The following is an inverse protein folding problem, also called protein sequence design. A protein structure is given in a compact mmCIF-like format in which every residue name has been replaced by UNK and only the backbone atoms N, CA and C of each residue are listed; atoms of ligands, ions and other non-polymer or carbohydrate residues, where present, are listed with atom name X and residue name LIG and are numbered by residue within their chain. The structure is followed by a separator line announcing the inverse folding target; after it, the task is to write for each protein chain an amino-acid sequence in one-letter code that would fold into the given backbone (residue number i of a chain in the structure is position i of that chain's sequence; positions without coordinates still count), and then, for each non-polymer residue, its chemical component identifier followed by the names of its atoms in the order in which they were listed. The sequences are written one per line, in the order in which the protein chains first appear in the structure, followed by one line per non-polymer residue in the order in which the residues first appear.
data_IF_000445682251
#
_entry.id   IF_000445682251
#
_cell.length_a   1.000
_cell.length_b   1.000
_cell.length_c   1.000
_cell.angle_alpha   90.00
_cell.angle_beta   90.00
_cell.angle_gamma   90.00
#
_symmetry.space_group_name_H-M   'P 1'
#
loop_
_entity.id
_entity.type
_entity.pdbx_description
1 polymer ?
#
# COMPACT_ATOMS: atom_id res chain seq x y z
N UNK A 1 -11.97 31.96 -5.82
CA UNK A 1 -10.50 31.71 -5.25
C UNK A 1 -9.05 31.86 -6.70
N UNK A 2 -9.27 31.59 -7.35
CA UNK A 2 -8.23 31.54 -8.09
C UNK A 2 -7.52 32.57 -8.81
N UNK A 3 -8.10 34.10 -8.34
CA UNK A 3 -7.70 35.22 -8.58
C UNK A 3 -6.42 35.52 -7.34
N UNK A 4 -6.02 34.71 -6.13
CA UNK A 4 -5.34 35.12 -5.12
C UNK A 4 -4.00 34.15 -5.38
N UNK A 5 -3.74 33.43 -6.44
CA UNK A 5 -2.76 32.53 -6.48
C UNK A 5 -1.99 32.89 -7.70
N UNK A 6 -2.28 33.39 -8.53
CA UNK A 6 -1.99 34.02 -9.85
C UNK A 6 -1.42 35.16 -9.78
N UNK A 7 -1.69 36.26 -8.46
CA UNK A 7 -1.79 37.53 -8.00
C UNK A 7 -0.59 37.61 -6.94
N UNK A 8 -0.55 36.42 -6.21
CA UNK A 8 0.63 36.40 -5.11
C UNK A 8 1.92 35.91 -5.85
N UNK A 9 2.11 35.09 -7.28
CA UNK A 9 3.10 35.02 -7.46
C UNK A 9 3.90 36.06 -8.41
N UNK A 10 2.52 37.03 -9.10
CA UNK A 10 3.11 37.97 -10.06
C UNK A 10 3.76 39.46 -9.44
N UNK A 11 2.77 39.52 -7.91
CA UNK A 11 3.40 40.33 -6.86
C UNK A 11 4.96 40.20 -6.71
N UNK A 12 4.99 38.72 -6.18
CA UNK A 12 6.77 38.55 -5.57
C UNK A 12 8.05 38.84 -6.93
N UNK A 13 7.41 38.53 -8.34
CA UNK A 13 8.14 39.00 -9.67
C UNK A 13 8.15 40.16 -9.61
N UNK A 14 7.44 40.82 -9.64
CA UNK A 14 7.45 42.43 -9.63
C UNK A 14 8.19 42.93 -8.58
N UNK A 15 7.88 42.75 -7.39
CA UNK A 15 9.21 42.77 -6.06
C UNK A 15 10.44 42.55 -6.55
N UNK A 16 10.51 41.31 -6.93
CA UNK A 16 11.99 40.60 -7.01
C UNK A 16 12.74 41.38 -8.16
N UNK A 17 12.15 42.26 -9.19
CA UNK A 17 12.40 42.79 -10.69
C UNK A 17 12.76 43.97 -10.02
N UNK A 18 11.84 44.87 -9.24
CA UNK A 18 12.16 46.46 -9.02
C UNK A 18 13.86 46.37 -8.09
N UNK A 19 13.24 45.16 -6.77
CA UNK A 19 14.70 45.41 -5.59
C UNK A 19 16.05 44.57 -6.38
N UNK A 20 15.89 43.59 -7.70
CA UNK A 20 17.18 43.52 -8.24
C UNK A 20 17.78 44.63 -8.81
N UNK A 21 17.05 45.24 -9.42
CA UNK A 21 17.49 46.63 -10.56
C UNK A 21 18.23 46.86 -9.83
N UNK A 22 17.69 47.90 -8.56
CA UNK A 22 18.07 49.02 -7.71
C UNK A 22 19.29 48.06 -6.85
N UNK A 23 19.65 46.69 -6.88
CA UNK A 23 20.82 46.54 -6.07
C UNK A 23 21.59 45.99 -7.73
N UNK A 24 21.07 46.54 -8.73
CA UNK A 24 22.11 46.45 -9.75
C UNK A 24 22.43 47.94 -10.08
N UNK A 25 21.84 48.80 -9.40
CA UNK A 25 22.24 50.32 -9.94
C UNK A 25 22.78 50.80 -8.81
N UNK A 26 23.15 50.16 -7.86
CA UNK A 26 24.05 50.43 -6.43
C UNK A 26 23.13 51.12 -5.45
N UNK A 27 21.64 51.31 -5.82
CA UNK A 27 20.97 52.22 -4.58
C UNK A 27 20.74 51.35 -3.47
N UNK A 28 20.51 50.39 -3.42
CA UNK A 28 20.39 49.16 -2.46
C UNK A 28 21.44 48.00 -2.64
N UNK A 29 22.27 47.86 -0.72
CA UNK A 29 22.42 46.49 -1.10
C UNK A 29 21.44 45.18 -1.04
N UNK A 30 22.35 43.69 -1.04
CA UNK A 30 21.54 42.88 -1.20
C UNK A 30 21.08 42.81 -0.16
N UNK A 31 21.52 43.07 1.28
CA UNK A 31 20.93 43.25 2.51
C UNK A 31 19.63 43.94 2.86
N UNK A 32 20.05 45.07 2.29
CA UNK A 32 18.45 46.07 2.49
C UNK A 32 17.69 45.88 1.73
N UNK A 33 17.74 45.07 0.20
CA UNK A 33 16.37 44.56 -0.63
C UNK A 33 16.02 43.49 0.28
N UNK A 34 17.03 42.44 0.62
CA UNK A 34 15.81 41.65 1.63
C UNK A 34 14.70 42.01 2.84
N UNK A 35 15.50 42.88 3.51
CA UNK A 35 14.99 43.57 4.17
C UNK A 35 13.35 44.29 3.94
N UNK A 36 13.44 45.16 3.02
CA UNK A 36 12.55 45.16 1.91
C UNK A 36 11.47 44.21 1.82
N UNK A 37 11.95 43.57 1.14
CA UNK A 37 11.24 42.43 0.40
C UNK A 37 10.31 42.00 1.51
N UNK A 38 10.64 41.48 2.88
CA UNK A 38 10.26 40.85 4.21
C UNK A 38 9.48 41.87 4.82
N UNK A 39 9.92 43.06 4.95
CA UNK A 39 8.77 44.32 5.28
C UNK A 39 7.72 44.45 4.24
N UNK A 40 7.55 44.74 2.73
CA UNK A 40 6.66 44.42 2.11
C UNK A 40 5.57 43.72 2.14
N UNK A 41 6.34 42.41 2.56
CA UNK A 41 5.54 41.21 2.19
C UNK A 41 4.84 41.14 3.63
N UNK A 42 5.39 41.37 4.83
CA UNK A 42 4.41 41.55 6.44
C UNK A 42 3.57 42.62 6.34
N UNK A 43 3.72 43.07 5.72
CA UNK A 43 2.68 44.53 6.36
C UNK A 43 1.35 44.34 5.09
N UNK A 44 1.61 43.38 3.99
CA UNK A 44 0.73 42.96 3.32
C UNK A 44 -0.17 42.25 4.22
N UNK A 45 0.67 41.15 4.74
CA UNK A 45 0.34 40.25 5.52
C UNK A 45 -0.38 40.28 6.93
N UNK A 46 -0.30 41.40 6.95
CA UNK A 46 -0.65 41.92 8.77
C UNK A 46 -2.08 43.01 8.14
N UNK A 47 -2.00 43.60 6.92
CA UNK A 47 -2.63 44.24 6.28
C UNK A 47 -4.43 43.27 6.03
N UNK A 48 -3.79 42.31 4.85
CA UNK A 48 -4.90 41.30 4.12
C UNK A 48 -5.36 40.45 5.63
N UNK A 49 -4.50 39.32 6.41
CA UNK A 49 -4.87 38.94 7.08
C UNK A 49 -5.70 39.10 8.58
N UNK A 50 -5.95 41.11 8.58
CA UNK A 50 -6.20 41.51 9.62
C UNK A 50 -5.53 41.41 10.83
N UNK A 51 -4.12 40.83 11.09
CA UNK A 51 -3.23 40.34 11.90
C UNK A 51 -3.16 41.78 12.96
N UNK A 52 -3.95 41.39 14.21
CA UNK A 52 -3.90 42.78 14.93
C UNK A 52 -2.72 42.14 16.13
N UNK A 53 -1.74 43.03 16.16
CA UNK A 53 -0.51 42.69 17.55
C UNK A 53 -0.86 43.05 18.99
N UNK A 54 -1.16 41.94 19.57
CA UNK A 54 -1.42 41.51 20.56
C UNK A 54 -0.70 42.34 21.94
N UNK A 55 -1.47 43.27 21.91
CA UNK A 55 -1.35 43.79 23.32
C UNK A 55 -2.61 43.83 24.11
N UNK A 56 -2.40 42.39 24.48
CA UNK A 56 -3.31 42.75 26.15
C UNK A 56 -2.67 41.39 27.09
N UNK A 57 -2.33 42.50 28.19
CA UNK A 57 -1.81 41.36 29.55
C UNK A 57 -3.34 40.67 30.00
N UNK A 58 -3.01 39.45 29.83
CA UNK A 58 -3.98 38.41 30.73
C UNK A 58 -4.02 38.56 31.80
N UNK A 59 -4.45 39.24 32.69
CA UNK A 59 -4.52 39.54 34.23
C UNK A 59 -6.19 38.70 34.41
N UNK A 60 -6.85 37.79 34.85
CA UNK A 60 -7.44 37.48 35.45
C UNK A 60 -7.63 36.38 36.06
N UNK A 61 -6.73 36.25 37.85
CA UNK A 61 -7.17 35.63 38.87
C UNK A 61 -8.70 35.26 39.02
N UNK A 62 -9.37 34.25 38.68
CA UNK A 62 -10.55 33.69 38.65
C UNK A 62 -9.75 32.16 39.92
N UNK A 63 -10.44 32.25 41.18
CA UNK A 63 -10.51 31.03 41.97
C UNK A 63 -11.27 30.10 41.19
N UNK A 64 -10.91 28.84 40.87
CA UNK A 64 -11.86 27.21 40.92
C UNK A 64 -10.75 26.47 41.55
N UNK A 65 -10.64 26.86 42.99
CA UNK A 65 -10.34 25.41 43.85
C UNK A 65 -11.07 24.46 43.17
N UNK A 66 -10.84 23.26 42.20
CA UNK A 66 -12.00 22.40 42.38
C UNK A 66 -10.97 21.10 42.86
N UNK A 67 -10.84 20.67 44.01
CA UNK A 67 -10.41 19.04 44.08
C UNK A 67 -10.43 18.47 42.76
N UNK A 68 -8.98 18.31 42.18
CA UNK A 68 -8.44 17.11 41.16
C UNK A 68 -7.51 16.48 41.81
N UNK A 69 -7.33 15.98 43.04
CA UNK A 69 -7.10 14.93 43.64
C UNK A 69 -7.72 13.69 43.30
N UNK A 70 -8.15 13.02 42.04
CA UNK A 70 -8.21 11.86 41.55
C UNK A 70 -7.04 11.52 40.88
N UNK A 71 -6.18 11.10 40.94
CA UNK A 71 -5.42 9.93 40.15
C UNK A 71 -5.68 9.14 39.08
N UNK A 72 -6.50 9.83 37.86
CA UNK A 72 -6.88 9.43 36.49
C UNK A 72 -5.78 9.27 35.96
N UNK A 73 -5.60 7.88 36.41
CA UNK A 73 -4.87 6.55 35.65
C UNK A 73 -5.97 6.31 34.73
N UNK A 74 -6.23 7.71 33.56
CA UNK A 74 -7.27 6.78 32.38
C UNK A 74 -6.25 6.36 31.30
N UNK A 75 -6.17 4.86 31.28
CA UNK A 75 -5.22 4.02 30.25
C UNK A 75 -6.01 4.21 29.39
N UNK A 76 -5.42 5.54 28.28
CA UNK A 76 -6.63 6.24 27.01
C UNK A 76 -5.59 4.66 25.85
N UNK A 77 -6.92 4.04 25.97
CA UNK A 77 -6.28 2.80 24.30
C UNK A 77 -7.07 4.00 23.64
N UNK A 78 -6.16 3.83 22.50
CA UNK A 78 -6.85 4.55 20.66
C UNK A 78 -6.95 3.47 20.02
N UNK A 79 -7.79 3.37 18.92
CA UNK A 79 -8.35 2.66 17.82
C UNK A 79 -7.67 3.21 16.84
N UNK A 80 -6.64 2.58 15.62
CA UNK A 80 -6.45 3.37 14.72
C UNK A 80 -7.44 2.57 13.51
N UNK A 81 -8.52 3.51 13.02
CA UNK A 81 -9.13 3.68 11.96
C UNK A 81 -8.45 4.03 10.96
N UNK A 82 -7.89 2.42 9.96
CA UNK A 82 -7.34 2.93 8.90
C UNK A 82 -7.72 2.08 7.44
N UNK A 83 -7.10 2.86 6.58
CA UNK A 83 -7.83 2.92 5.19
C UNK A 83 -6.77 3.12 4.45
N UNK A 84 -6.50 2.61 2.72
CA UNK A 84 -5.66 2.21 1.83
C UNK A 84 -6.23 3.49 0.77
N UNK A 85 -5.28 4.39 0.68
CA UNK A 85 -5.43 4.81 -0.28
C UNK A 85 -5.32 4.63 -1.86
N UNK A 86 -5.94 5.85 -3.09
CA UNK A 86 -5.29 5.26 -4.23
C UNK A 86 -4.24 4.39 -5.05
N UNK A 87 -2.96 5.19 -3.92
CA UNK A 87 -1.30 4.81 -4.55
C UNK A 87 -0.96 3.43 -3.43
N UNK A 88 -2.11 2.65 -2.67
CA UNK A 88 -1.71 1.99 -2.04
C UNK A 88 -1.14 2.16 -0.18
N UNK A 89 -1.17 3.76 -0.48
CA UNK A 89 -0.72 4.00 1.29
C UNK A 89 -1.36 3.46 1.71
N UNK A 90 -0.82 2.99 3.33
CA UNK A 90 -1.77 2.75 4.32
C UNK A 90 -1.74 4.23 5.51
N UNK A 91 -3.09 4.60 5.72
CA UNK A 91 -3.13 5.74 5.73
C UNK A 91 -4.37 5.98 7.99
N UNK A 92 -4.48 6.35 8.47
CA UNK A 92 -5.05 6.57 10.13
C UNK A 92 -5.70 7.15 10.72
N UNK A 93 -6.45 7.19 11.01
CA UNK A 93 -6.76 8.04 12.71
C UNK A 93 -7.18 7.53 13.36
N UNK A 94 -6.28 7.75 14.53
CA UNK A 94 -6.44 7.41 15.75
C UNK A 94 -7.55 8.02 16.84
N UNK A 95 -8.27 7.47 17.45
CA UNK A 95 -9.35 7.94 18.16
C UNK A 95 -9.77 7.27 19.32
N UNK A 96 -9.99 7.70 20.28
CA UNK A 96 -10.01 7.12 21.62
C UNK A 96 -10.78 6.08 21.83
N UNK A 97 -10.74 5.48 22.58
CA UNK A 97 -11.89 3.42 22.40
C UNK A 97 -12.91 3.96 22.95
N UNK A 98 -13.32 5.00 23.66
CA UNK A 98 -14.73 5.55 24.03
C UNK A 98 -15.52 6.07 23.13
N UNK A 99 -14.44 7.12 22.41
CA UNK A 99 -15.62 7.70 21.02
C UNK A 99 -15.45 6.56 20.40
N UNK A 100 -14.44 5.73 19.54
CA UNK A 100 -14.77 4.51 19.00
C UNK A 100 -16.10 3.86 18.79
N UNK A 101 -16.25 3.14 20.31
CA UNK A 101 -17.45 2.53 20.75
C UNK A 101 -18.85 3.08 20.48
N UNK A 102 -18.79 4.39 20.76
CA UNK A 102 -20.06 5.29 21.40
C UNK A 102 -20.49 6.33 19.91
N UNK A 103 -19.27 6.46 19.21
CA UNK A 103 -19.66 7.12 17.91
C UNK A 103 -19.38 6.66 16.29
N UNK A 104 -17.85 6.06 16.64
CA UNK A 104 -17.16 5.70 15.06
C UNK A 104 -17.72 4.33 14.61
N UNK A 105 -18.11 3.65 15.22
CA UNK A 105 -18.73 2.55 14.68
C UNK A 105 -20.31 2.68 14.49
N UNK A 106 -20.82 3.17 14.68
CA UNK A 106 -22.02 3.82 14.02
C UNK A 106 -21.99 5.06 12.69
N UNK A 107 -21.48 5.76 13.01
CA UNK A 107 -21.23 6.90 12.21
C UNK A 107 -19.98 7.04 11.50
N UNK A 108 -18.98 6.08 11.72
CA UNK A 108 -17.04 6.10 11.16
C UNK A 108 -16.66 7.59 11.13
N UNK A 109 -16.02 8.05 10.47
CA UNK A 109 -14.93 9.44 10.44
C UNK A 109 -14.86 9.92 9.25
N UNK A 110 -14.85 11.10 9.37
CA UNK A 110 -15.19 11.85 7.79
C UNK A 110 -13.88 12.03 7.31
N UNK A 111 -13.62 11.88 5.99
CA UNK A 111 -12.24 11.74 5.17
C UNK A 111 -12.48 12.86 4.06
N UNK A 112 -12.19 13.86 4.10
CA UNK A 112 -12.09 14.86 2.72
C UNK A 112 -11.80 14.07 1.65
N UNK A 113 -12.44 14.33 0.62
CA UNK A 113 -12.27 13.41 -1.10
C UNK A 113 -11.11 13.52 -1.83
N UNK A 114 -10.56 14.54 -1.93
CA UNK A 114 -9.24 15.26 -1.71
C UNK A 114 -8.31 13.83 -1.71
N UNK A 115 -7.92 13.01 -0.24
CA UNK A 115 -6.92 12.47 0.17
C UNK A 115 -6.93 11.17 -0.83
N UNK A 116 -7.92 10.53 -1.46
CA UNK A 116 -7.77 9.60 -2.63
C UNK A 116 -7.28 10.22 -3.84
N UNK A 117 -7.03 10.97 -3.84
CA UNK A 117 -6.06 11.92 -4.90
C UNK A 117 -5.13 12.25 -4.86
N UNK A 118 -4.30 11.99 -3.54
CA UNK A 118 -2.65 12.30 -3.45
C UNK A 118 -1.55 11.05 -3.99
N UNK A 119 -0.68 11.45 -4.74
CA UNK A 119 0.23 10.84 -5.08
C UNK A 119 0.81 10.14 -3.82
N UNK A 120 2.08 9.42 -3.82
CA UNK A 120 2.18 8.33 -3.29
C UNK A 120 3.81 9.34 -2.15
N UNK A 121 3.87 10.57 -2.80
CA UNK A 121 5.35 10.93 -2.64
C UNK A 121 5.17 12.84 -1.99
N UNK A 122 4.28 12.60 -1.93
CA UNK A 122 3.62 14.14 -1.88
C UNK A 122 2.22 14.70 -1.04
N UNK A 123 1.94 15.12 -0.03
CA UNK A 123 0.59 15.77 0.50
C UNK A 123 -0.14 16.61 -0.23
N UNK A 124 -0.62 16.42 -1.69
CA UNK A 124 -1.03 17.53 -1.97
C UNK A 124 -1.71 16.80 -3.54
N UNK A 125 -3.52 17.41 -4.21
CA UNK A 125 -3.54 16.41 -4.70
C UNK A 125 -2.93 16.74 -6.45
N UNK A 126 -2.75 15.26 -6.71
CA UNK A 126 -2.51 14.90 -8.17
C UNK A 126 -3.46 15.60 -9.29
N UNK A 127 -2.83 16.30 -10.33
CA UNK A 127 -2.96 16.75 -11.32
C UNK A 127 -4.16 15.49 -11.99
N UNK A 128 -5.09 16.15 -12.81
CA UNK A 128 -6.07 15.06 -13.31
C UNK A 128 -6.91 14.29 -12.27
N UNK A 129 -6.89 14.65 -11.37
CA UNK A 129 -6.85 13.14 -10.24
C UNK A 129 -8.84 13.67 -10.29
N UNK A 130 -9.63 14.39 -10.73
CA UNK A 130 -10.71 14.66 -10.73
C UNK A 130 -11.17 15.01 -9.52
N UNK A 131 -11.10 14.98 -8.30
CA UNK A 131 -11.32 14.90 -7.01
C UNK A 131 -10.67 16.54 -6.23
N UNK A 132 -11.71 16.77 -5.14
CA UNK A 132 -11.35 18.33 -4.92
C UNK A 132 -11.03 17.84 -3.17
N UNK A 133 -10.84 19.60 -2.72
CA UNK A 133 -11.33 19.73 -1.47
C UNK A 133 -12.31 19.81 -0.97
N UNK A 134 -13.34 19.68 -2.11
CA UNK A 134 -14.80 19.85 -1.60
C UNK A 134 -15.75 18.76 -1.41
N UNK A 135 -16.23 18.34 -0.53
CA UNK A 135 -16.94 17.39 0.29
C UNK A 135 -16.20 15.90 1.18
N UNK A 136 -17.07 15.14 1.25
CA UNK A 136 -15.85 14.23 2.23
C UNK A 136 -16.65 12.73 2.25
N UNK A 137 -16.00 11.41 2.59
CA UNK A 137 -16.63 10.15 2.66
C UNK A 137 -16.79 10.36 4.48
N UNK A 138 -17.46 8.77 4.71
CA UNK A 138 -17.08 8.12 5.97
C UNK A 138 -16.81 7.28 5.48
N UNK A 139 -15.47 7.20 6.78
CA UNK A 139 -14.58 5.89 6.52
C UNK A 139 -15.46 5.06 7.69
N UNK A 140 -16.07 3.57 7.50
CA UNK A 140 -17.00 3.12 8.31
C UNK A 140 -16.22 1.74 8.81
N UNK A 141 -16.19 1.58 9.88
CA UNK A 141 -15.24 0.80 10.64
C UNK A 141 -15.82 -0.65 9.73
N UNK A 142 -15.02 -1.83 9.18
CA UNK A 142 -15.45 -3.05 9.48
C UNK A 142 -14.97 -3.74 10.31
N UNK A 143 -15.94 -4.42 11.55
CA UNK A 143 -15.93 -4.64 12.48
C UNK A 143 -14.95 -6.36 12.38
N UNK A 144 -15.11 -6.87 11.34
CA UNK A 144 -14.59 -8.63 11.10
C UNK A 144 -12.94 -8.04 11.41
N UNK A 145 -12.76 -6.95 10.74
CA UNK A 145 -11.09 -6.53 11.08
C UNK A 145 -10.55 -6.12 12.23
N UNK A 146 -11.37 -5.65 12.90
CA UNK A 146 -10.89 -5.33 14.24
C UNK A 146 -10.08 -6.29 15.26
N UNK A 147 -8.70 -5.86 15.53
CA UNK A 147 -7.54 -6.73 15.49
C UNK A 147 -7.34 -6.01 17.02
N UNK A 148 -6.64 -6.40 18.10
CA UNK A 148 -5.54 -5.86 18.81
C UNK A 148 -4.54 -5.99 18.08
N UNK A 149 -3.37 -4.27 18.39
CA UNK A 149 -1.79 -4.51 17.92
C UNK A 149 -1.00 -4.90 18.48
N UNK A 150 -0.57 -5.58 18.00
CA UNK A 150 0.91 -7.10 18.69
C UNK A 150 1.60 -6.45 19.24
N UNK A 151 2.51 -5.01 18.64
CA UNK A 151 3.43 -4.39 19.19
C UNK A 151 3.04 -2.98 20.10
N UNK A 152 1.52 -2.77 19.75
CA UNK A 152 0.97 -2.10 21.19
C UNK A 152 -0.34 -2.72 21.73
N UNK A 153 -0.18 -3.70 22.80
CA UNK A 153 -1.13 -4.32 23.15
C UNK A 153 -2.66 -3.73 23.53
N UNK A 154 -2.17 -2.10 24.19
CA UNK A 154 -3.51 -1.31 24.28
C UNK A 154 -3.96 -0.79 23.38
N UNK A 155 -3.61 -0.81 22.22
CA UNK A 155 -3.99 -0.06 20.69
C UNK A 155 -5.04 -1.47 20.61
N UNK A 156 -5.68 -0.99 19.76
CA UNK A 156 -6.46 -1.59 18.66
C UNK A 156 -6.43 -1.02 17.33
N UNK A 157 -6.70 -1.55 16.03
CA UNK A 157 -6.67 -1.44 14.29
C UNK A 157 -7.49 -1.89 14.04
N UNK A 158 -8.40 -1.39 13.00
CA UNK A 158 -9.30 -1.93 12.01
C UNK A 158 -9.68 -1.12 10.92
N UNK A 159 -9.60 -1.73 9.63
CA UNK A 159 -9.73 -1.00 8.54
C UNK A 159 -11.23 -1.28 8.51
N UNK A 160 -11.59 -0.31 7.02
CA UNK A 160 -12.58 0.56 6.70
C UNK A 160 -13.14 0.86 5.32
N UNK A 161 -14.72 0.51 5.41
CA UNK A 161 -15.10 0.95 3.68
C UNK A 161 -15.20 2.58 3.78
N UNK A 162 -15.01 2.99 2.53
CA UNK A 162 -15.74 4.40 2.53
C UNK A 162 -16.71 4.83 1.86
N UNK A 163 -18.17 5.37 2.31
CA UNK A 163 -19.08 5.54 2.13
C UNK A 163 -19.43 6.88 1.95
N UNK A 164 -20.34 7.17 0.99
CA UNK A 164 -20.67 8.65 0.65
C UNK A 164 -22.48 8.86 1.83
N UNK A 165 -23.01 7.74 1.53
CA UNK A 165 -23.81 7.31 2.31
C UNK A 165 -24.45 6.60 3.21
N UNK A 166 -24.68 5.99 4.61
CA UNK A 166 -25.04 5.05 5.08
C UNK A 166 -25.44 4.06 4.28
N UNK A 167 -24.80 2.81 4.37
CA UNK A 167 -24.66 1.89 3.25
C UNK A 167 -24.21 1.75 1.46
N UNK A 168 -23.89 3.27 1.26
CA UNK A 168 -23.59 3.17 0.39
C UNK A 168 -22.22 3.69 -0.46
N UNK A 169 -21.53 2.72 -0.36
CA UNK A 169 -20.15 2.49 -0.58
C UNK A 169 -19.92 3.93 -1.94
N UNK A 170 -18.49 4.29 -1.59
CA UNK A 170 -17.90 5.45 -2.78
C UNK A 170 -17.48 4.61 -3.90
N UNK A 171 -17.27 5.35 -4.86
CA UNK A 171 -16.62 4.55 -5.84
C UNK A 171 -15.07 4.60 -5.91
N UNK A 172 -15.14 5.08 -4.86
CA UNK A 172 -12.96 5.13 -4.68
C UNK A 172 -12.84 4.31 -3.85
N UNK A 173 -13.66 3.74 -3.16
CA UNK A 173 -13.70 2.82 -2.10
C UNK A 173 -12.82 1.59 -2.37
N UNK A 174 -11.10 1.31 -2.68
CA UNK A 174 -10.53 0.22 -2.84
C UNK A 174 -11.22 -1.20 -2.48
N UNK A 175 -11.46 -1.24 -1.14
CA UNK A 175 -12.67 -2.75 -0.61
C UNK A 175 -13.75 -2.91 -1.13
N UNK A 176 -14.22 -2.09 -1.83
CA UNK A 176 -15.55 -2.61 -2.25
C UNK A 176 -15.29 -2.91 -3.65
N UNK A 177 -14.28 -2.02 -4.57
CA UNK A 177 -14.29 -2.22 -6.15
C UNK A 177 -13.65 -4.14 -5.88
N UNK A 178 -12.94 -4.19 -4.88
CA UNK A 178 -12.75 -5.56 -5.17
C UNK A 178 -13.71 -7.04 -4.89
N UNK A 179 -14.37 -6.11 -3.67
CA UNK A 179 -15.91 -7.14 -3.06
C UNK A 179 -16.73 -7.25 -4.29
N UNK A 180 -17.16 -6.12 -5.26
CA UNK A 180 -17.71 -6.36 -6.42
C UNK A 180 -17.70 -7.31 -7.16
N UNK A 181 -16.23 -7.22 -7.72
CA UNK A 181 -15.97 -7.93 -8.35
C UNK A 181 -15.61 -9.43 -8.20
N UNK A 182 -15.31 -10.00 -7.07
CA UNK A 182 -15.40 -10.80 -6.18
C UNK A 182 -17.40 -11.58 -6.38
N UNK A 183 -17.85 -10.57 -6.33
CA UNK A 183 -19.42 -10.82 -6.55
C UNK A 183 -19.61 -11.27 -7.75
N UNK A 184 -19.10 -10.71 -9.18
CA UNK A 184 -19.41 -10.67 -9.93
C UNK A 184 -19.05 -12.38 -10.78
N UNK A 185 -17.84 -12.39 -9.78
CA UNK A 185 -16.98 -14.00 -10.33
C UNK A 185 -18.21 -15.47 -9.68
N UNK A 186 -18.96 -14.52 -8.45
CA UNK A 186 -19.46 -15.77 -7.91
C UNK A 186 -20.77 -16.05 -8.19
N UNK A 187 -21.46 -14.20 -8.43
CA UNK A 187 -23.17 -14.67 -9.42
C UNK A 187 -23.05 -14.95 -10.94
N UNK A 188 -22.18 -14.98 -12.14
CA UNK A 188 -21.96 -15.19 -13.10
C UNK A 188 -21.46 -16.40 -13.49
N UNK A 189 -20.52 -17.16 -12.25
CA UNK A 189 -20.27 -18.63 -12.67
C UNK A 189 -19.66 -19.67 -11.61
N UNK A 190 -20.61 -18.94 -10.11
CA UNK A 190 -20.37 -20.17 -9.13
C UNK A 190 -18.80 -20.18 -8.78
N UNK A 191 -18.00 -18.87 -8.38
CA UNK A 191 -16.75 -19.21 -8.20
C UNK A 191 -16.32 -18.26 -7.67
N UNK A 192 -15.27 -18.90 -6.71
CA UNK A 192 -14.23 -18.17 -5.65
C UNK A 192 -13.05 -17.78 -5.77
N UNK A 193 -12.70 -16.65 -5.78
CA UNK A 193 -10.92 -16.96 -5.77
C UNK A 193 -10.48 -16.71 -4.37
N UNK A 194 -9.48 -17.45 -4.63
CA UNK A 194 -8.38 -17.61 -3.45
C UNK A 194 -7.02 -16.82 -3.78
N UNK A 195 -6.49 -15.92 -2.75
CA UNK A 195 -4.93 -15.47 -2.92
C UNK A 195 -3.83 -15.84 -2.00
N UNK A 196 -3.03 -15.99 -2.19
CA UNK A 196 -1.58 -15.84 -1.46
C UNK A 196 -0.57 -15.45 -1.79
N UNK A 197 0.14 -14.46 -0.80
CA UNK A 197 1.12 -13.59 -1.26
C UNK A 197 2.74 -13.77 -0.71
N UNK A 198 3.51 -13.92 -1.60
CA UNK A 198 4.68 -14.02 -1.22
C UNK A 198 5.23 -12.69 -1.41
N UNK A 199 5.28 -12.10 -0.14
CA UNK A 199 5.43 -10.43 -0.03
C UNK A 199 7.06 -10.08 0.59
N UNK A 200 7.98 -10.14 -0.47
CA UNK A 200 9.25 -9.53 -0.26
C UNK A 200 9.18 -8.11 0.51
N UNK A 201 10.66 -8.03 1.34
CA UNK A 201 10.65 -6.68 1.78
C UNK A 201 12.72 -6.69 2.06
N UNK A 202 13.00 -5.55 2.07
CA UNK A 202 14.27 -5.14 2.63
C UNK A 202 14.23 -4.48 3.67
N UNK A 203 15.46 -4.92 4.94
CA UNK A 203 15.41 -4.26 5.81
C UNK A 203 16.65 -3.63 5.95
N UNK A 204 16.63 -2.16 6.39
CA UNK A 204 17.64 -1.45 6.21
C UNK A 204 18.18 -0.73 7.95
N UNK A 205 19.12 -0.96 8.11
CA UNK A 205 19.81 -0.34 9.47
C UNK A 205 20.65 0.84 8.77
N UNK A 206 20.45 1.83 10.07
CA UNK A 206 21.04 3.21 10.40
C UNK A 206 22.53 3.26 10.50
N UNK A 207 23.04 3.38 9.42
CA UNK A 207 24.88 3.83 9.97
C UNK A 207 24.94 5.54 10.00
N UNK A 208 25.51 5.64 11.08
CA UNK A 208 25.87 6.83 11.62
C UNK A 208 27.70 7.07 11.59
N UNK A 209 27.26 7.86 10.65
CA UNK A 209 29.07 8.18 10.12
C UNK A 209 29.23 9.57 10.11
N UNK A 210 30.68 10.51 10.31
CA UNK A 210 30.48 11.75 10.54
C UNK A 210 29.67 12.76 10.07
N UNK A 211 28.72 12.63 10.84
CA UNK A 211 27.51 13.47 11.09
C UNK A 211 26.69 13.31 9.66
N UNK A 212 26.57 11.98 9.21
CA UNK A 212 25.10 11.99 8.14
C UNK A 212 25.15 10.69 8.92
N UNK A 213 23.40 10.71 8.66
CA UNK A 213 23.20 9.40 9.13
C UNK A 213 22.77 8.66 7.05
N UNK A 214 23.02 7.33 7.37
CA UNK A 214 22.70 6.34 5.98
C UNK A 214 22.29 5.24 6.62
N UNK A 215 20.61 4.99 5.49
CA UNK A 215 20.35 3.50 5.33
C UNK A 215 20.73 2.64 4.67
N UNK A 216 21.08 1.72 5.09
CA UNK A 216 22.20 1.08 4.18
C UNK A 216 21.43 -0.48 4.52
N UNK A 217 21.04 -2.00 3.68
CA UNK A 217 20.74 -2.77 3.47
C UNK A 217 21.82 -3.75 5.12
N UNK A 218 20.41 -4.60 5.96
CA UNK A 218 20.88 -4.95 6.94
C UNK A 218 21.76 -6.01 6.79
N UNK A 219 22.13 -6.53 5.40
CA UNK A 219 23.43 -7.46 5.32
C UNK A 219 23.53 -7.85 3.83
N UNK A 220 24.24 -8.55 3.57
CA UNK A 220 24.43 -8.91 1.86
C UNK A 220 25.04 -10.54 1.52
N UNK A 221 24.02 -11.36 2.96
CA UNK A 221 24.79 -12.70 2.53
C UNK A 221 23.70 -12.94 1.00
N UNK A 222 24.05 -14.29 0.67
CA UNK A 222 22.80 -14.85 -0.43
C UNK A 222 21.52 -15.52 -0.19
N UNK A 223 21.08 -15.59 -1.56
CA UNK A 223 19.87 -16.21 -1.11
C UNK A 223 20.16 -17.39 -0.22
N UNK A 224 18.76 -17.38 0.36
CA UNK A 224 18.66 -18.45 1.49
C UNK A 224 19.49 -18.90 2.19
N UNK A 225 20.25 -17.69 2.63
CA UNK A 225 21.35 -17.64 3.68
C UNK A 225 20.76 -18.06 5.16
N UNK A 226 21.87 -19.34 5.55
CA UNK A 226 21.12 -19.74 7.03
C UNK A 226 21.40 -18.59 8.06
N UNK A 227 23.30 -18.44 7.74
CA UNK A 227 23.26 -16.86 8.76
C UNK A 227 22.76 -15.34 8.60
N UNK A 228 22.21 -15.58 7.35
CA UNK A 228 20.84 -14.23 7.57
C UNK A 228 19.94 -14.73 8.31
N UNK A 229 19.13 -15.83 8.07
CA UNK A 229 18.33 -15.93 9.00
C UNK A 229 18.36 -15.34 10.77
N UNK A 230 19.71 -16.51 10.78
CA UNK A 230 20.18 -16.07 12.40
C UNK A 230 20.64 -14.86 12.73
N UNK A 231 21.07 -13.77 11.56
CA UNK A 231 21.28 -12.56 12.24
C UNK A 231 19.75 -11.82 12.17
N UNK A 232 18.99 -12.01 11.42
CA UNK A 232 17.58 -11.57 11.35
C UNK A 232 16.49 -12.05 12.37
N UNK A 233 16.94 -12.94 12.84
CA UNK A 233 16.01 -14.35 13.53
C UNK A 233 15.81 -12.86 14.69
N UNK A 234 15.36 -12.25 15.61
CA UNK A 234 14.82 -11.39 16.54
C UNK A 234 13.73 -10.72 16.10
N UNK A 235 13.94 -10.29 14.78
CA UNK A 235 13.03 -9.37 13.97
C UNK A 235 11.98 -10.35 13.07
N UNK A 236 12.64 -11.46 12.45
CA UNK A 236 11.51 -12.24 11.86
C UNK A 236 10.42 -13.01 12.68
N UNK A 237 11.03 -13.80 13.99
CA UNK A 237 10.60 -14.43 14.85
C UNK A 237 9.10 -13.40 15.59
N UNK A 238 10.22 -12.33 15.98
CA UNK A 238 8.74 -11.08 16.44
C UNK A 238 7.76 -10.94 15.30
N UNK A 239 8.11 -11.06 13.95
CA UNK A 239 6.84 -10.88 12.94
C UNK A 239 5.86 -11.47 12.78
N UNK A 240 6.67 -13.35 12.91
CA UNK A 240 6.04 -14.10 12.55
C UNK A 240 5.17 -14.54 14.00
N UNK A 241 5.33 -14.10 14.72
CA UNK A 241 4.83 -14.16 15.84
C UNK A 241 3.48 -13.06 15.85
N UNK A 242 3.86 -11.50 15.72
CA UNK A 242 3.02 -10.79 15.11
C UNK A 242 1.76 -11.29 14.47
N UNK A 243 1.92 -11.91 13.47
CA UNK A 243 0.91 -12.21 12.18
C UNK A 243 0.36 -13.32 12.84
N UNK A 244 0.75 -14.27 13.49
CA UNK A 244 -0.13 -15.19 14.06
C UNK A 244 -1.05 -14.91 14.92
N UNK A 245 -0.41 -13.92 16.01
CA UNK A 245 -1.44 -13.00 16.73
C UNK A 245 -2.63 -12.73 16.08
N UNK A 246 -2.34 -12.44 14.81
CA UNK A 246 -3.78 -11.33 14.09
C UNK A 246 -4.28 -12.77 13.47
N UNK A 247 -3.67 -13.91 13.68
CA UNK A 247 -4.84 -15.19 12.86
C UNK A 247 -4.49 -15.49 11.49
N UNK A 248 -3.08 -14.90 10.82
CA UNK A 248 -1.93 -14.51 9.52
C UNK A 248 -1.38 -15.88 9.74
N UNK A 249 -1.60 -16.90 8.75
CA UNK A 249 -0.48 -18.28 8.70
C UNK A 249 0.23 -18.10 8.25
N UNK A 250 1.53 -17.87 8.35
CA UNK A 250 2.80 -17.74 7.96
C UNK A 250 3.42 -19.32 6.96
N UNK A 251 3.46 -19.46 5.53
CA UNK A 251 3.93 -20.80 5.26
C UNK A 251 5.30 -21.04 5.63
N UNK A 252 5.97 -19.87 5.26
CA UNK A 252 7.59 -19.62 5.10
C UNK A 252 8.08 -18.56 5.08
N UNK A 253 9.18 -18.07 5.45
CA UNK A 253 10.07 -17.20 5.80
C UNK A 253 11.79 -17.01 5.47
N UNK A 254 12.27 -16.17 4.81
CA UNK A 254 13.80 -16.60 4.42
C UNK A 254 14.73 -15.50 3.60
N UNK A 255 15.60 -15.51 3.80
CA UNK A 255 16.58 -14.24 3.00
C UNK A 255 15.85 -14.21 1.52
N UNK A 256 15.90 -13.16 0.61
CA UNK A 256 16.36 -13.67 -0.70
C UNK A 256 16.94 -12.67 -1.48
N UNK A 257 17.64 -12.73 -2.55
CA UNK A 257 18.72 -12.70 -3.58
C UNK A 257 19.19 -11.13 -3.16
N UNK A 258 18.23 -10.03 -3.05
CA UNK A 258 19.18 -9.20 -2.99
C UNK A 258 19.17 -8.85 -1.42
N UNK A 259 20.23 -8.05 -1.00
CA UNK A 259 21.11 -7.51 0.03
C UNK A 259 19.82 -6.83 1.12
N UNK A 260 19.98 -7.30 2.36
CA UNK A 260 18.99 -7.19 3.28
C UNK A 260 17.75 -7.75 3.14
N UNK A 261 17.68 -8.64 2.03
CA UNK A 261 16.35 -8.85 1.51
C UNK A 261 15.57 -10.01 2.19
N UNK A 262 13.91 -10.14 2.50
CA UNK A 262 13.73 -11.30 3.01
C UNK A 262 11.98 -11.54 2.66
N UNK A 263 11.61 -12.75 2.38
CA UNK A 263 10.49 -13.09 1.87
C UNK A 263 9.68 -13.35 3.30
N UNK A 264 8.12 -13.00 3.51
CA UNK A 264 7.13 -13.94 4.13
C UNK A 264 5.85 -14.25 3.49
N UNK A 265 6.01 -15.73 3.31
CA UNK A 265 4.60 -16.58 2.28
C UNK A 265 3.96 -16.98 3.55
N UNK A 266 2.67 -15.47 2.90
CA UNK A 266 1.07 -16.24 3.90
C UNK A 266 0.20 -17.17 3.00
N UNK A 267 -0.21 -18.00 3.75
CA UNK A 267 -1.10 -18.77 3.54
C UNK A 267 -2.53 -18.47 2.61
N UNK A 268 -2.95 -18.66 1.98
CA UNK A 268 -4.12 -18.24 0.90
C UNK A 268 -5.06 -18.76 1.66
N UNK A 269 -6.14 -17.56 1.03
CA UNK A 269 -7.34 -17.78 1.84
C UNK A 269 -8.53 -16.57 0.90
N UNK A 270 -9.53 -16.50 0.69
CA UNK A 270 -10.57 -15.71 -0.20
C UNK A 270 -9.96 -14.52 -0.23
N UNK A 271 -10.14 -13.89 -1.42
CA UNK A 271 -8.94 -12.75 -1.75
C UNK A 271 -9.62 -11.64 -1.13
N UNK A 272 -10.48 -11.27 -0.95
CA UNK A 272 -10.97 -10.21 0.04
C UNK A 272 -10.32 -9.94 1.00
N UNK A 273 -10.17 -10.95 2.06
CA UNK A 273 -9.13 -11.47 3.10
C UNK A 273 -7.77 -11.46 3.07
N UNK A 274 -7.47 -12.15 2.10
CA UNK A 274 -5.87 -12.28 1.36
C UNK A 274 -5.44 -10.42 1.63
N UNK A 275 -6.27 -9.81 0.66
CA UNK A 275 -5.78 -7.96 0.72
C UNK A 275 -5.51 -7.80 2.32
N UNK A 276 -6.29 -7.56 2.76
CA UNK A 276 -6.18 -7.44 4.40
C UNK A 276 -5.24 -7.98 5.17
N UNK A 277 -5.39 -9.37 4.72
CA UNK A 277 -3.93 -9.90 5.54
C UNK A 277 -2.59 -9.27 4.76
N UNK A 278 -2.61 -8.90 3.32
CA UNK A 278 -1.21 -8.37 2.94
C UNK A 278 -1.28 -6.73 3.82
N UNK A 279 -2.02 -6.00 3.63
CA UNK A 279 -1.97 -5.03 4.72
C UNK A 279 -1.69 -4.88 6.13
N UNK A 280 -2.40 -5.84 7.03
CA UNK A 280 -2.04 -6.04 8.44
C UNK A 280 -0.36 -6.32 8.64
N UNK A 281 0.01 -7.72 7.25
CA UNK A 281 1.35 -8.05 7.45
C UNK A 281 2.34 -7.18 7.24
N UNK A 282 2.24 -5.90 6.43
CA UNK A 282 3.03 -4.58 6.21
C UNK A 282 3.18 -3.99 7.24
N UNK A 283 2.09 -3.87 7.99
CA UNK A 283 2.04 -3.13 9.28
C UNK A 283 3.01 -3.52 10.56
N UNK A 284 2.52 -4.85 10.43
CA UNK A 284 3.47 -5.71 11.49
C UNK A 284 5.22 -5.79 10.65
N UNK A 285 5.19 -5.64 10.04
CA UNK A 285 6.88 -5.72 9.34
C UNK A 285 7.53 -4.27 9.45
N UNK A 286 6.56 -3.36 9.03
CA UNK A 286 7.30 -1.92 9.18
C UNK A 286 7.28 -1.68 11.00
N UNK A 287 6.08 -1.88 11.82
CA UNK A 287 6.25 -1.81 12.92
C UNK A 287 7.75 -2.73 14.13
N UNK A 288 7.56 -3.69 13.52
CA UNK A 288 8.43 -4.81 14.06
C UNK A 288 9.73 -4.33 13.85
N UNK A 289 10.06 -4.26 12.48
CA UNK A 289 11.79 -3.06 12.08
C UNK A 289 12.10 -2.08 12.76
N UNK A 290 11.35 -0.76 13.00
CA UNK A 290 11.01 -0.26 13.56
C UNK A 290 11.07 -0.16 15.53
N UNK A 291 10.32 -0.97 15.51
CA UNK A 291 10.90 -1.29 17.01
C UNK A 291 11.99 -1.81 17.48
N UNK A 292 13.36 -2.52 16.45
CA UNK A 292 14.32 -2.73 16.49
C UNK A 292 15.57 -1.83 15.64
N UNK A 293 14.66 -0.64 15.78
CA UNK A 293 15.57 0.23 15.15
C UNK A 293 16.26 0.16 13.88
N UNK A 294 15.10 -0.65 12.68
CA UNK A 294 15.47 -0.63 11.41
C UNK A 294 14.43 -0.02 10.82
N UNK A 295 14.14 -0.31 9.45
CA UNK A 295 13.69 0.34 8.64
C UNK A 295 13.26 -0.04 7.85
N UNK A 296 11.80 -1.01 7.63
CA UNK A 296 11.22 -1.98 6.03
C UNK A 296 11.21 -1.20 5.21
N UNK A 297 11.09 -1.91 4.02
CA UNK A 297 10.71 -1.08 2.76
C UNK A 297 10.16 -2.11 1.83
N UNK A 298 8.99 -1.89 0.88
CA UNK A 298 8.52 -2.66 -0.25
C UNK A 298 8.98 -2.16 -1.13
N UNK A 299 9.72 -1.10 -1.45
CA UNK A 299 9.88 -0.64 -2.78
C UNK A 299 10.40 -1.50 -3.75
N UNK A 300 9.45 -1.67 -5.24
CA UNK A 300 10.04 -2.52 -6.04
C UNK A 300 11.75 -2.82 -6.21
N UNK A 301 12.56 -1.82 -6.08
CA UNK A 301 13.73 -2.04 -7.04
C UNK A 301 14.71 -0.90 -6.11
N UNK A 302 15.21 -1.21 -4.52
CA UNK A 302 15.91 -0.32 -3.80
C UNK A 302 17.11 0.12 -4.42
N UNK A 303 17.63 -1.15 -4.93
CA UNK A 303 19.01 -0.51 -5.40
C UNK A 303 19.05 -0.90 -7.41
N UNK A 304 19.65 0.07 -8.00
CA UNK A 304 19.17 -0.75 -9.63
C UNK A 304 20.41 -1.97 -9.89
N UNK A 305 21.46 -1.74 -9.59
CA UNK A 305 22.33 -3.21 -9.61
C UNK A 305 22.27 -4.15 -8.92
N UNK A 306 20.98 -4.15 -8.19
CA UNK A 306 20.49 -5.37 -7.51
C UNK A 306 19.15 -6.30 -7.44
N UNK A 307 18.90 -7.19 -7.04
CA UNK A 307 17.34 -7.56 -7.49
C UNK A 307 16.29 -6.81 -6.87
N UNK A 308 15.40 -6.77 -7.11
CA UNK A 308 14.04 -6.32 -6.93
C UNK A 308 13.20 -6.88 -5.63
N UNK A 309 12.32 -6.35 -5.60
CA UNK A 309 11.02 -7.10 -4.88
C UNK A 309 9.67 -6.81 -5.06
N UNK A 310 9.24 -7.95 -4.78
CA UNK A 310 7.87 -8.40 -5.30
C UNK A 310 6.98 -8.55 -4.57
N UNK A 311 5.79 -8.87 -4.61
CA UNK A 311 4.58 -9.07 -3.82
C UNK A 311 3.79 -10.33 -4.74
N UNK A 312 4.55 -11.89 -4.97
CA UNK A 312 3.98 -12.38 -6.41
C UNK A 312 2.28 -12.55 -5.48
N UNK A 313 1.86 -13.31 -6.28
CA UNK A 313 0.50 -13.73 -6.13
C UNK A 313 0.01 -15.05 -6.64
N UNK A 314 -0.21 -16.02 -5.50
CA UNK A 314 -0.30 -17.41 -6.10
C UNK A 314 -1.94 -17.41 -6.34
N UNK A 315 -2.84 -18.07 -7.21
CA UNK A 315 -4.25 -17.48 -7.37
C UNK A 315 -4.82 -18.79 -7.93
N UNK A 316 -6.30 -19.09 -7.50
CA UNK A 316 -6.61 -20.28 -7.19
C UNK A 316 -8.44 -20.32 -7.55
N UNK A 317 -9.14 -20.81 -8.23
CA UNK A 317 -10.32 -20.91 -8.51
C UNK A 317 -10.78 -22.13 -7.30
N UNK A 318 -12.29 -21.81 -6.89
CA UNK A 318 -12.75 -22.75 -6.54
C UNK A 318 -14.59 -22.74 -6.27
N UNK A 319 -14.77 -23.62 -5.86
CA UNK A 319 -16.44 -24.06 -6.16
C UNK A 319 -16.81 -25.19 -4.88
N UNK A 320 -18.00 -24.17 -3.87
CA UNK A 320 -18.40 -25.69 -3.07
C UNK A 320 -17.19 -26.30 -2.33
N UNK A 321 -16.20 -25.06 -1.85
CA UNK A 321 -14.97 -25.84 -1.48
C UNK A 321 -14.21 -26.75 -2.05
N UNK A 322 -13.82 -27.03 -3.27
CA UNK A 322 -13.26 -27.58 -3.74
C UNK A 322 -12.08 -26.88 -5.05
N UNK A 323 -10.88 -26.78 -5.24
CA UNK A 323 -10.19 -26.19 -6.14
C UNK A 323 -10.62 -26.63 -7.52
N UNK A 324 -11.10 -25.78 -8.38
CA UNK A 324 -11.76 -26.06 -9.99
C UNK A 324 -10.92 -25.69 -10.28
N UNK A 325 -9.65 -24.92 -10.74
CA UNK A 325 -8.95 -24.86 -11.19
C UNK A 325 -7.56 -25.67 -11.65
N UNK A 326 -7.58 -26.91 -10.88
CA UNK A 326 -6.87 -28.23 -11.30
C UNK A 326 -7.50 -28.84 -11.98
N UNK A 327 -6.64 -29.28 -13.40
CA UNK A 327 -7.31 -30.17 -14.54
C UNK A 327 -8.03 -31.50 -14.18
N UNK A 328 -8.35 -31.98 -14.48
CA UNK A 328 -9.37 -33.26 -14.09
C UNK A 328 -9.98 -33.99 -15.28
N UNK A 329 -9.57 -34.70 -15.81
CA UNK A 329 -10.38 -35.90 -17.15
C UNK A 329 -9.52 -35.56 -18.05
N UNK A 330 -9.68 -35.87 -19.42
CA UNK A 330 -9.09 -35.75 -20.92
C UNK A 330 -9.51 -34.64 -21.74
N UNK A 331 -10.17 -33.77 -20.94
CA UNK A 331 -10.23 -32.03 -21.04
C UNK A 331 -9.18 -30.71 -20.84
N UNK A 332 -8.30 -31.75 -19.27
CA UNK A 332 -7.16 -31.03 -18.94
C UNK A 332 -5.79 -30.95 -20.15
N UNK A 333 -5.62 -29.61 -20.25
CA UNK A 333 -4.29 -29.32 -20.82
C UNK A 333 -3.57 -28.69 -20.09
N UNK A 334 -1.94 -28.92 -20.04
CA UNK A 334 -0.99 -28.84 -19.23
C UNK A 334 -1.35 -28.84 -17.63
N UNK A 335 -1.88 -29.69 -17.15
CA UNK A 335 -2.52 -29.66 -15.66
C UNK A 335 -3.65 -28.76 -15.47
N UNK A 336 -4.13 -27.94 -16.66
CA UNK A 336 -5.07 -26.74 -15.62
C UNK A 336 -6.51 -27.63 -16.70
N UNK A 337 -7.94 -27.10 -15.58
CA UNK A 337 -8.80 -27.21 -16.19
C UNK A 337 -9.14 -26.25 -17.54
N UNK A 338 -10.87 -26.84 -18.12
CA UNK A 338 -10.94 -25.29 -19.11
C UNK A 338 -11.26 -24.27 -18.65
N UNK A 339 -12.01 -23.93 -17.62
CA UNK A 339 -12.14 -22.79 -16.99
C UNK A 339 -10.99 -22.61 -16.31
N UNK A 340 -10.02 -22.95 -15.98
CA UNK A 340 -8.58 -21.92 -15.51
C UNK A 340 -7.50 -21.23 -15.98
N UNK A 341 -8.07 -22.33 -17.50
CA UNK A 341 -7.01 -21.84 -18.76
C UNK A 341 -7.86 -20.58 -19.31
N UNK A 342 -9.12 -20.43 -19.43
CA UNK A 342 -10.18 -19.11 -19.84
C UNK A 342 -9.84 -18.08 -19.01
N UNK A 343 -9.99 -18.26 -17.61
CA UNK A 343 -9.58 -17.12 -16.41
C UNK A 343 -8.55 -16.87 -17.18
N UNK A 344 -7.21 -17.79 -16.94
CA UNK A 344 -5.55 -16.68 -17.16
C UNK A 344 -5.45 -16.49 -18.29
N UNK A 345 -6.44 -16.87 -19.51
CA UNK A 345 -6.48 -16.38 -20.68
C UNK A 345 -6.83 -14.64 -21.29
N UNK A 346 -7.46 -14.49 -19.95
CA UNK A 346 -8.08 -13.48 -19.77
C UNK A 346 -7.41 -12.44 -19.24
N UNK A 347 -6.72 -13.21 -17.89
CA UNK A 347 -5.49 -12.17 -17.62
C UNK A 347 -4.33 -11.81 -18.59
N UNK A 348 -4.01 -12.84 -19.27
CA UNK A 348 -2.69 -12.51 -20.08
C UNK A 348 -3.13 -11.83 -21.01
N UNK A 349 -4.21 -11.30 -21.25
CA UNK A 349 -4.70 -10.45 -22.62
C UNK A 349 -4.57 -9.09 -22.15
N UNK A 350 -5.30 -9.30 -21.28
CA UNK A 350 -5.38 -8.12 -20.02
C UNK A 350 -3.74 -7.38 -19.53
N UNK A 351 -3.04 -8.22 -19.24
CA UNK A 351 -2.20 -7.95 -18.71
C UNK A 351 -1.43 -6.88 -18.29
N UNK A 352 -0.95 -6.41 -20.18
CA UNK A 352 -0.34 -4.47 -20.04
C UNK A 352 -1.09 -3.79 -19.58
N UNK A 353 -2.08 -3.56 -19.23
CA UNK A 353 -3.07 -2.80 -18.57
C UNK A 353 -3.48 -3.05 -16.79
N UNK A 354 -3.65 -4.72 -16.49
CA UNK A 354 -3.13 -4.80 -15.49
C UNK A 354 -1.94 -4.21 -14.78
N UNK A 355 -1.06 -3.69 -15.34
CA UNK A 355 0.00 -3.35 -14.97
C UNK A 355 0.40 -1.87 -14.34
N UNK A 356 -0.73 -1.39 -14.48
CA UNK A 356 -0.87 -0.37 -13.61
C UNK A 356 -1.23 -0.14 -12.41
N UNK A 357 -2.17 -1.44 -12.15
CA UNK A 357 -2.69 -1.72 -10.73
C UNK A 357 -1.86 -2.46 -9.99
N UNK A 358 -0.99 -3.51 -10.30
CA UNK A 358 -0.04 -4.18 -9.99
C UNK A 358 0.90 -4.05 -9.81
N UNK A 359 1.73 -2.80 -10.43
CA UNK A 359 3.28 -2.55 -10.84
C UNK A 359 2.77 -0.82 -11.22
N UNK A 360 2.75 -0.10 -10.05
CA UNK A 360 1.91 0.81 -10.36
C UNK A 360 3.34 1.98 -10.63
N UNK A 361 4.09 2.32 -10.10
CA UNK A 361 5.38 2.97 -10.03
C UNK A 361 6.16 3.03 -11.31
N UNK A 362 6.72 4.16 -11.75
CA UNK A 362 7.98 3.40 -12.61
C UNK A 362 9.30 2.69 -12.11
N UNK A 363 9.45 3.18 -10.96
CA UNK A 363 10.58 2.31 -9.80
C UNK A 363 9.85 0.63 -9.95
N UNK A 364 8.48 0.32 -10.28
CA UNK A 364 8.16 -1.22 -10.52
C UNK A 364 8.84 -1.85 -11.98
N UNK A 365 8.96 -0.78 -12.97
CA UNK A 365 9.46 -1.40 -14.23
C UNK A 365 11.17 -1.25 -14.02
N UNK A 366 11.39 -0.83 -13.45
CA UNK A 366 13.04 -0.91 -12.91
C UNK A 366 13.35 -2.48 -11.89
N UNK A 367 12.17 -2.97 -11.62
CA UNK A 367 12.32 -4.46 -11.43
C UNK A 367 11.87 -5.48 -12.64
N UNK A 368 11.11 -4.68 -13.16
CA UNK A 368 10.49 -5.73 -14.35
C UNK A 368 11.46 -5.59 -15.85
N UNK A 369 12.67 -6.42 -14.96
CA UNK A 369 13.63 -6.42 -16.30
C UNK A 369 14.29 -8.01 -16.43
N UNK A 370 14.24 -8.20 -17.84
CA UNK A 370 14.81 -10.15 -18.05
C UNK A 370 15.92 -10.50 -16.79
N UNK A 371 16.03 -11.53 -16.87
CA UNK A 371 16.85 -12.46 -16.27
C UNK A 371 16.73 -12.04 -14.06
N UNK A 372 15.48 -11.13 -13.89
CA UNK A 372 15.02 -11.13 -12.20
C UNK A 372 14.33 -11.59 -12.47
N UNK A 373 13.84 -12.79 -12.51
CA UNK A 373 12.84 -13.77 -12.17
C UNK A 373 10.97 -12.59 -11.96
N UNK A 374 11.14 -11.72 -12.36
CA UNK A 374 10.01 -10.30 -12.00
C UNK A 374 8.56 -10.42 -13.24
N UNK A 375 8.65 -11.32 -14.28
CA UNK A 375 7.58 -11.77 -15.34
C UNK A 375 7.85 -10.30 -16.03
N UNK A 376 9.33 -10.18 -16.74
CA UNK A 376 9.48 -8.87 -18.04
C UNK A 376 8.85 -9.13 -18.95
N UNK A 377 8.40 -10.27 -19.78
CA UNK A 377 7.90 -10.41 -20.90
C UNK A 377 5.78 -10.60 -20.94
N UNK A 378 5.63 -10.83 -21.93
CA UNK A 378 4.05 -11.32 -22.18
C UNK A 378 3.92 -12.64 -22.45
N UNK A 379 3.51 -13.41 -21.76
CA UNK A 379 3.75 -14.45 -22.00
C UNK A 379 3.27 -15.64 -20.28
N UNK A 380 2.89 -16.95 -20.44
CA UNK A 380 2.80 -17.72 -19.49
C UNK A 380 3.38 -19.07 -19.61
N UNK A 381 3.86 -19.70 -18.83
CA UNK A 381 4.64 -21.39 -18.72
C UNK A 381 3.98 -21.75 -17.34
N UNK A 382 4.27 -23.32 -17.62
CA UNK A 382 4.35 -24.19 -16.45
C UNK A 382 5.52 -23.97 -15.41
N UNK A 383 5.91 -24.01 -14.35
CA UNK A 383 6.82 -24.03 -13.89
C UNK A 383 7.99 -23.07 -14.08
N UNK A 384 7.65 -22.04 -15.14
CA UNK A 384 8.43 -20.93 -15.36
C UNK A 384 8.68 -19.80 -14.64
N UNK A 385 9.69 -20.00 -13.98
CA UNK A 385 9.94 -18.89 -13.02
C UNK A 385 9.97 -16.81 -13.39
N UNK A 386 10.23 -17.12 -14.97
CA UNK A 386 9.93 -15.80 -15.58
C UNK A 386 9.23 -15.37 -16.08
N UNK A 387 8.32 -16.17 -16.65
CA UNK A 387 6.88 -15.66 -17.19
C UNK A 387 6.07 -15.05 -15.59
N UNK A 388 5.69 -13.80 -16.29
CA UNK A 388 4.67 -13.30 -15.25
C UNK A 388 3.25 -13.78 -15.27
N UNK A 389 3.10 -15.00 -15.70
CA UNK A 389 2.10 -16.00 -15.33
C UNK A 389 2.71 -16.97 -15.17
N UNK A 390 2.63 -17.87 -14.25
CA UNK A 390 3.47 -19.33 -13.86
C UNK A 390 2.23 -20.42 -13.27
N UNK A 391 2.05 -21.17 -14.20
CA UNK A 391 1.04 -22.12 -13.38
C UNK A 391 2.05 -23.17 -12.67
N UNK A 392 1.55 -23.31 -11.26
CA UNK A 392 2.11 -23.79 -10.54
C UNK A 392 1.68 -24.95 -9.83
N UNK A 393 2.62 -26.13 -9.26
CA UNK A 393 2.79 -27.39 -8.92
C UNK A 393 3.40 -27.76 -7.85
N UNK A 394 2.75 -27.08 -6.61
CA UNK A 394 3.83 -27.06 -5.45
C UNK A 394 4.43 -28.71 -4.92
N UNK A 395 5.19 -29.04 -4.53
CA UNK A 395 5.62 -30.12 -3.86
C UNK A 395 4.02 -31.18 -3.05
N UNK A 396 4.29 -32.07 -3.82
CA UNK A 396 2.94 -32.94 -2.72
C UNK A 396 2.01 -32.87 -4.17
N UNK A 397 1.70 -32.46 -5.19
CA UNK A 397 1.11 -32.52 -6.20
C UNK A 397 1.25 -33.23 -7.13
N UNK A 398 0.45 -34.08 -7.76
CA UNK A 398 0.49 -34.69 -8.64
C UNK A 398 1.41 -34.35 -9.86
N UNK A 399 1.84 -35.08 -10.83
CA UNK A 399 3.19 -34.88 -11.69
C UNK A 399 2.60 -34.50 -12.80
N UNK A 400 2.79 -33.10 -13.52
CA UNK A 400 1.57 -32.56 -14.39
C UNK A 400 0.21 -32.23 -14.49
N UNK A 401 -0.08 -31.40 -12.94
CA UNK A 401 -1.26 -31.07 -12.47
C UNK A 401 -0.77 -29.14 -12.24
N UNK A 402 -1.58 -28.64 -12.40
CA UNK A 402 -1.29 -27.44 -11.76
C UNK A 402 -2.43 -26.88 -10.59
N UNK A 403 -2.42 -26.55 -9.46
CA UNK A 403 -2.93 -26.44 -8.18
C UNK A 403 -3.61 -25.03 -8.17
N UNK A 404 -2.56 -24.00 -8.85
CA UNK A 404 -2.65 -22.22 -8.91
C UNK A 404 -1.60 -21.65 -9.85
N UNK A 405 -2.23 -20.84 -10.19
CA UNK A 405 -1.06 -19.89 -10.98
C UNK A 405 -0.75 -18.74 -9.87
N UNK A 406 0.61 -18.35 -10.39
CA UNK A 406 1.25 -17.08 -9.80
C UNK A 406 1.70 -15.72 -11.24
N UNK A 407 1.03 -14.64 -10.07
CA UNK A 407 1.56 -13.85 -10.79
C UNK A 407 2.30 -13.00 -10.16
N UNK A 408 3.73 -12.80 -11.07
CA UNK A 408 5.05 -12.30 -10.91
C UNK A 408 5.32 -11.13 -10.94
N UNK A 409 4.61 -10.58 -11.43
CA UNK A 409 4.59 -8.98 -12.10
C UNK A 409 3.83 -8.24 -10.79
N UNK A 410 3.16 -8.47 -9.68
CA UNK A 410 2.76 -7.90 -8.76
C UNK A 410 3.78 -7.51 -7.53
N UNK A 411 4.27 -6.05 -6.93
CA UNK A 411 4.91 -5.58 -6.42
C UNK A 411 4.22 -5.00 -4.99
N UNK A 412 5.29 -4.84 -4.06
CA UNK A 412 5.29 -4.15 -2.81
C UNK A 412 4.38 -2.74 -2.94
N UNK A 413 4.25 -2.10 -3.73
CA UNK A 413 3.92 -0.71 -4.08
C UNK A 413 2.58 -0.81 -4.77
N UNK A 414 1.67 -1.96 -5.35
CA UNK A 414 0.30 -2.06 -5.61
C UNK A 414 -0.33 -2.00 -4.36
N UNK A 415 -1.82 -1.09 -4.64
CA UNK A 415 -3.17 -1.79 -3.47
C UNK A 415 -3.36 -3.00 -4.07
N UNK A 416 -3.24 -3.39 -2.94
CA UNK A 416 -3.77 -5.10 -3.12
C UNK A 416 -5.19 -5.13 -3.31
N UNK A 417 -6.16 -3.91 -3.24
CA UNK A 417 -7.66 -4.46 -3.05
C UNK A 417 -7.85 -3.87 -5.13
N UNK A 418 -7.25 -2.83 -5.54
CA UNK A 418 -7.36 -2.62 -7.35
C UNK A 418 -6.69 -3.55 -8.05
N UNK A 419 -5.32 -4.24 -7.40
CA UNK A 419 -4.61 -5.26 -8.06
C UNK A 419 -5.18 -6.52 -8.08
N UNK A 420 -6.05 -6.86 -7.00
CA UNK A 420 -6.72 -7.96 -7.25
C UNK A 420 -7.82 -7.80 -7.99
N UNK A 421 -8.89 -6.75 -7.77
CA UNK A 421 -9.99 -6.26 -8.62
C UNK A 421 -9.55 -5.97 -10.06
N UNK A 422 -8.54 -5.98 -10.44
CA UNK A 422 -7.92 -5.91 -11.77
C UNK A 422 -7.69 -7.08 -12.40
N UNK A 423 -7.11 -7.95 -11.86
CA UNK A 423 -7.07 -9.41 -11.85
C UNK A 423 -8.36 -10.24 -12.47
N UNK A 424 -9.04 -9.96 -11.20
CA UNK A 424 -10.49 -10.83 -11.19
C UNK A 424 -11.43 -9.94 -12.91
N UNK A 425 -11.55 -8.96 -12.94
CA UNK A 425 -12.01 -8.67 -14.22
C UNK A 425 -11.97 -8.67 -15.35
N UNK A 426 -10.21 -8.96 -15.52
CA UNK A 426 -9.57 -9.68 -16.62
C UNK A 426 -9.85 -11.15 -16.57
N UNK A 427 -9.37 -11.65 -15.57
CA UNK A 427 -10.23 -13.31 -15.43
C UNK A 427 -11.42 -13.43 -15.91
N UNK A 428 -12.91 -12.53 -15.02
CA UNK A 428 -13.59 -12.72 -15.65
C UNK A 428 -14.39 -12.53 -17.12
N UNK A 429 -13.26 -11.16 -17.49
CA UNK A 429 -13.91 -11.33 -19.37
C UNK A 429 -12.77 -12.27 -19.87
N UNK A 430 -12.07 -13.01 -19.10
CA UNK A 430 -11.77 -14.64 -20.25
C UNK A 430 -12.62 -15.34 -20.39
N UNK A 431 -13.29 -15.65 -18.92
CA UNK A 431 -14.47 -16.93 -18.78
C UNK A 431 -15.24 -16.14 -19.65
N UNK A 432 -15.88 -15.23 -19.71
CA UNK A 432 -17.45 -14.83 -20.74
C UNK A 432 -17.09 -14.48 -22.27
N UNK A 433 -15.77 -14.81 -22.37
CA UNK A 433 -15.69 -14.86 -23.71
C UNK A 433 -14.61 -16.26 -24.56
N UNK A 434 -14.97 -16.88 -23.48
CA UNK A 434 -13.69 -18.42 -23.55
C UNK A 434 -12.79 -18.21 -24.22
N UNK A 435 -11.58 -17.83 -23.66
CA UNK A 435 -10.42 -17.09 -24.37
C UNK A 435 -9.29 -18.37 -24.66
N UNK A 436 -8.91 -18.83 -25.40
CA UNK A 436 -8.13 -19.79 -25.66
C UNK A 436 -6.68 -19.38 -25.23
N UNK A 437 -6.30 -19.75 -23.86
CA UNK A 437 -5.11 -19.99 -23.46
C UNK A 437 -4.27 -20.42 -24.68
N UNK A 438 -2.72 -19.64 -24.84
CA UNK A 438 -1.70 -19.98 -26.06
C UNK A 438 -1.17 -21.29 -25.79
N UNK A 439 -0.17 -21.33 -26.16
CA UNK A 439 0.83 -22.59 -25.61
C UNK A 439 1.97 -21.99 -24.50
N UNK A 440 2.73 -22.55 -23.53
CA UNK A 440 2.80 -22.35 -22.90
C UNK A 440 4.45 -22.54 -23.19
N UNK A 441 5.31 -21.07 -22.60
CA UNK A 441 6.47 -21.06 -23.02
C UNK A 441 7.51 -22.05 -21.85
N UNK A 442 8.35 -22.89 -22.21
CA UNK A 442 9.25 -23.59 -21.32
C UNK A 442 10.59 -23.02 -21.20
N UNK A 443 11.04 -22.16 -22.30
CA UNK A 443 12.48 -21.87 -21.83
C UNK A 443 11.99 -20.47 -22.74
N UNK A 444 13.16 -19.46 -22.61
CA UNK A 444 12.94 -17.85 -23.51
C UNK A 444 14.46 -18.66 -23.54
N UNK A 445 14.53 -18.19 -25.19
CA UNK A 445 15.91 -18.51 -25.81
C UNK A 445 16.44 -17.22 -25.90
#
# INVERSE_FOLDING_TARGET
MSFSFTGAKKSREVVFSVLRDACIDGDLSVSEAVEAAKDIFARNAIHFYKISPANSVINSHSNLSQNLSGDLDIDVSLVRVMWVDGTGQHRCRAVPKKRFNDVVVKNGVGLGFAAMGFPSHMDGLAEGSGLTTVGETRLVPDLSTLRRIPWNKKDEMVLVDMCVKPGEAWEYCPRDVLRRASKILKDEFDLEMNAGFENEFILLKMLKGEGKEEWVPFDSSPYCSTSAFDAASPVLHEVVDSLHSLGIAVEQIHGEAAKGQFEVVLKYTICTKAADNLIFTREVVRAIARKHGMLATFIPKYALDDMGSGSHVHLSLWRNGQNVYMGSGTSSKHGISTLGREFMAGILQHLPSILAFIAPLPNSYDRLQPNTWSGAYLFWGNENKEAPLRASSPPGTLDGLATNFEMKSFDGSANPYLGLAAILAAGIDGLRRHLPLPEPVGKII
#
